data_IF_752265117762
#
_entry.id   IF_752265117762
#
_cell.length_a   1.000
_cell.length_b   1.000
_cell.length_c   1.000
_cell.angle_alpha   90.00
_cell.angle_beta   90.00
_cell.angle_gamma   90.00
#
_symmetry.space_group_name_H-M   'P 1'
#
loop_
_entity.id
_entity.type
_entity.pdbx_description
1 polymer ?
#
# COMPACT_ATOMS: atom_id res chain seq x y z
N UNK A 1 -15.03 5.46 -5.55
CA UNK A 1 -15.11 4.72 -4.80
C UNK A 1 -14.68 5.20 -3.75
N UNK A 2 -14.64 4.43 -2.49
CA UNK A 2 -14.19 4.74 -1.07
C UNK A 2 -12.60 3.96 -1.12
N UNK A 3 -11.54 4.00 -0.92
CA UNK A 3 -10.57 3.58 -0.65
C UNK A 3 -9.83 3.67 0.67
N UNK A 4 -10.53 3.96 1.31
CA UNK A 4 -10.84 4.01 2.81
C UNK A 4 -10.43 2.16 3.68
N UNK A 5 -9.69 2.05 4.88
CA UNK A 5 -9.78 0.73 4.94
C UNK A 5 -8.13 0.36 5.44
N UNK A 6 -8.02 -1.36 5.48
CA UNK A 6 -6.72 -1.09 5.16
C UNK A 6 -6.09 -1.94 3.78
N UNK A 7 -4.70 -1.15 4.29
CA UNK A 7 -4.11 -0.91 3.02
C UNK A 7 -2.80 -2.34 3.60
N UNK A 8 -2.13 -3.36 2.32
CA UNK A 8 -1.24 -3.86 2.93
C UNK A 8 -0.09 -2.90 2.60
N UNK A 9 0.89 -2.76 3.75
CA UNK A 9 2.41 -1.97 4.16
C UNK A 9 3.31 -2.73 4.04
N UNK A 10 4.54 -2.01 4.05
CA UNK A 10 5.72 -2.61 3.88
C UNK A 10 6.70 -1.56 4.17
N UNK A 11 7.67 -1.58 5.00
CA UNK A 11 8.93 -0.82 4.70
C UNK A 11 9.63 -0.75 3.65
N UNK A 12 10.17 0.51 2.77
CA UNK A 12 10.19 0.34 1.05
C UNK A 12 11.63 0.32 1.31
N UNK A 13 12.33 -0.58 1.85
CA UNK A 13 14.19 -1.20 1.50
C UNK A 13 14.08 -0.81 -0.46
N UNK A 14 15.39 -1.15 -0.65
CA UNK A 14 15.86 -1.40 -2.05
C UNK A 14 15.32 -2.18 -2.97
N UNK A 15 14.94 -3.23 -2.16
CA UNK A 15 14.21 -4.76 -2.92
C UNK A 15 12.60 -4.13 -3.07
N UNK A 16 12.07 -3.85 -2.03
CA UNK A 16 10.91 -3.75 -2.36
C UNK A 16 10.43 -2.13 -3.11
N UNK A 17 11.17 -1.43 -2.94
CA UNK A 17 11.07 -0.16 -4.06
C UNK A 17 11.08 -0.47 -5.11
N UNK A 18 11.68 -1.27 -5.77
CA UNK A 18 11.71 -1.62 -7.00
C UNK A 18 11.07 -2.59 -7.52
N UNK A 19 10.68 -3.66 -6.57
CA UNK A 19 9.67 -4.98 -7.04
C UNK A 19 8.77 -4.95 -6.09
N UNK A 20 8.29 -4.38 -5.15
CA UNK A 20 7.03 -3.96 -5.00
C UNK A 20 6.06 -3.76 -5.08
N UNK A 21 6.05 -2.90 -6.55
CA UNK A 21 5.44 -2.23 -7.19
C UNK A 21 4.63 -3.16 -8.53
N UNK A 22 5.20 -4.51 -8.82
CA UNK A 22 4.83 -5.25 -9.55
C UNK A 22 3.37 -5.76 -9.13
N UNK A 23 2.62 -5.83 -10.39
CA UNK A 23 1.44 -6.99 -10.45
C UNK A 23 1.52 -8.17 -9.71
N UNK A 24 2.44 -8.57 -10.08
CA UNK A 24 2.76 -9.78 -9.60
C UNK A 24 3.63 -10.08 -8.56
N UNK A 25 3.76 -8.79 -7.54
CA UNK A 25 4.08 -9.14 -6.13
C UNK A 25 3.32 -9.51 -5.38
N UNK A 26 3.58 -10.27 -4.44
CA UNK A 26 2.78 -11.46 -3.24
C UNK A 26 3.50 -10.35 -2.01
N UNK A 27 1.98 -9.79 -1.79
CA UNK A 27 1.81 -9.06 -0.51
C UNK A 27 1.07 -9.68 0.60
N UNK A 28 0.69 -10.59 0.89
CA UNK A 28 0.43 -11.75 1.79
C UNK A 28 1.41 -11.22 3.06
N UNK A 29 2.76 -10.95 3.36
CA UNK A 29 3.43 -11.17 4.56
C UNK A 29 3.22 -9.68 5.11
N UNK A 30 2.43 -8.58 4.13
CA UNK A 30 2.90 -7.35 4.52
C UNK A 30 1.17 -6.87 5.72
N UNK A 31 1.83 -6.06 6.50
CA UNK A 31 0.78 -5.95 7.58
C UNK A 31 -0.56 -4.69 6.87
N UNK A 32 -1.40 -4.57 7.53
CA UNK A 32 -2.30 -4.27 7.53
C UNK A 32 -2.46 -2.98 8.29
N UNK A 33 -2.33 -1.73 7.17
CA UNK A 33 -2.31 -0.20 8.02
C UNK A 33 -3.88 0.15 7.31
N UNK A 34 -4.10 1.44 8.35
CA UNK A 34 -5.52 2.31 8.15
C UNK A 34 -5.09 2.88 7.22
N UNK A 35 -6.08 3.32 6.44
CA UNK A 35 -6.00 4.37 5.44
C UNK A 35 -7.23 5.09 5.17
N UNK A 36 -7.76 6.71 5.90
CA UNK A 36 -6.77 7.89 6.13
C UNK A 36 -5.93 7.40 7.43
N UNK A 37 -4.59 7.39 8.19
CA UNK A 37 -3.87 7.05 9.05
C UNK A 37 -2.53 7.28 9.17
N UNK A 38 -1.86 7.81 10.29
CA UNK A 38 -0.19 7.68 10.24
C UNK A 38 0.12 6.34 10.06
N UNK A 39 1.26 5.94 9.17
CA UNK A 39 1.88 5.11 9.32
C UNK A 39 2.94 4.42 10.27
N UNK A 40 3.06 5.82 11.13
CA UNK A 40 4.26 5.49 12.55
C UNK A 40 3.23 5.01 13.57
N UNK A 41 1.85 5.02 13.67
CA UNK A 41 1.10 5.08 14.85
C UNK A 41 0.93 3.48 14.75
N UNK A 42 1.60 2.76 13.60
CA UNK A 42 1.43 1.03 13.75
C UNK A 42 2.68 0.50 13.87
N UNK A 43 2.49 -0.38 14.87
CA UNK A 43 3.63 -0.96 15.65
C UNK A 43 5.19 -1.40 14.59
N UNK A 44 4.61 -1.92 13.31
CA UNK A 44 6.00 -2.10 13.01
C UNK A 44 6.75 -1.04 12.26
N UNK A 45 6.27 -0.12 12.33
CA UNK A 45 6.69 0.53 11.87
C UNK A 45 7.27 2.00 12.97
N UNK A 46 6.69 2.01 14.05
CA UNK A 46 7.08 2.75 15.33
C UNK A 46 7.87 3.34 15.34
N UNK A 47 9.59 2.84 14.97
CA UNK A 47 10.97 2.94 15.31
C UNK A 47 11.37 3.30 13.91
N UNK A 48 10.61 3.05 12.89
CA UNK A 48 11.25 3.62 11.28
C UNK A 48 11.34 4.78 11.38
N UNK A 49 12.63 5.22 10.56
CA UNK A 49 12.27 6.72 10.05
C UNK A 49 12.36 6.77 8.34
N UNK A 50 12.57 5.39 7.94
CA UNK A 50 12.41 5.08 6.70
C UNK A 50 11.03 5.26 5.50
N UNK A 51 10.88 5.06 4.39
CA UNK A 51 9.56 5.14 3.98
C UNK A 51 9.05 3.78 3.78
N UNK A 52 7.44 3.96 4.02
CA UNK A 52 6.63 2.52 3.95
C UNK A 52 5.98 2.48 2.14
N UNK A 53 5.93 1.83 1.91
CA UNK A 53 5.31 1.27 0.36
C UNK A 53 4.27 0.58 0.84
N UNK A 54 2.94 1.09 0.43
CA UNK A 54 1.62 0.58 0.28
C UNK A 54 0.88 -0.01 -0.67
N UNK A 55 0.17 -0.63 -0.64
CA UNK A 55 -0.96 -1.41 -2.03
C UNK A 55 -2.71 -2.33 -1.15
N UNK A 56 -2.86 -1.72 -2.02
CA UNK A 56 -4.32 -1.62 -2.26
C UNK A 56 -4.77 -2.36 -3.72
N UNK A 57 -5.05 -3.91 -3.59
CA UNK A 57 -6.38 -4.17 -4.45
C UNK A 57 -7.68 -3.58 -4.82
N UNK A 58 -8.17 -3.30 -5.92
CA UNK A 58 -9.31 -2.92 -6.29
C UNK A 58 -9.85 -3.08 -7.23
N UNK A 59 -10.97 -3.39 -7.48
CA UNK A 59 -11.74 -3.12 -8.92
C UNK A 59 -12.47 -2.00 -9.08
N UNK A 60 -12.62 -1.48 -10.18
CA UNK A 60 -13.73 -0.29 -10.58
C UNK A 60 -13.81 -0.77 -11.98
N UNK A 61 -15.41 -0.27 -12.74
CA UNK A 61 -15.21 -0.02 -14.05
C UNK A 61 -14.71 0.37 -14.83
N UNK A 62 -14.85 0.25 -16.27
CA UNK A 62 -14.04 1.24 -17.21
C UNK A 62 -14.67 2.32 -16.76
N UNK A 63 -13.89 3.68 -17.44
CA UNK A 63 -14.55 4.89 -16.88
C UNK A 63 -14.59 5.09 -18.63
N UNK A 64 -16.25 6.00 -18.23
CA UNK A 64 -17.08 6.53 -19.10
C UNK A 64 -15.57 7.45 -20.75
N UNK A 65 -16.19 7.05 -21.79
CA UNK A 65 -15.43 7.71 -22.71
C UNK A 65 -14.82 9.22 -22.49
N UNK A 66 -13.86 9.26 -22.50
CA UNK A 66 -12.90 10.79 -22.00
C UNK A 66 -12.67 11.01 -20.73
N UNK A 67 -13.05 9.90 -19.88
CA UNK A 67 -12.79 10.24 -18.15
C UNK A 67 -11.81 9.14 -17.58
N UNK A 68 -10.91 9.67 -16.74
CA UNK A 68 -10.16 8.88 -16.05
C UNK A 68 -10.72 8.49 -14.74
#
# INVERSE_FOLDING_TARGET
MDLSGPWRAHLADDEIRRAGIELATDDAAWVDAPVPGHWRDHPAFADSDGPVLYRRRFEMPEPAEGRR
#
